data_IF_508917741211
#
_entry.id   IF_508917741211
#
_cell.length_a   1.000
_cell.length_b   1.000
_cell.length_c   1.000
_cell.angle_alpha   90.00
_cell.angle_beta   90.00
_cell.angle_gamma   90.00
#
_symmetry.space_group_name_H-M   'P 1'
#
loop_
_entity.id
_entity.type
_entity.pdbx_description
1 polymer ?
#
# COMPACT_ATOMS: atom_id res chain seq x y z
N UNK A 1 -40.00 -15.56 17.16
CA UNK A 1 -39.41 -14.40 17.29
C UNK A 1 -39.80 -13.57 16.57
N UNK A 2 -39.93 -12.54 17.04
CA UNK A 2 -40.38 -11.25 15.92
C UNK A 2 -38.98 -10.50 15.48
N UNK A 3 -38.88 -10.56 14.18
CA UNK A 3 -37.56 -9.39 13.47
C UNK A 3 -38.35 -7.69 13.94
N UNK A 4 -37.56 -7.19 14.39
CA UNK A 4 -37.76 -5.64 14.21
C UNK A 4 -36.55 -5.02 13.31
N UNK A 5 -37.21 -3.82 12.43
CA UNK A 5 -36.38 -3.69 11.24
C UNK A 5 -35.41 -2.55 12.61
N UNK A 6 -35.84 -2.06 13.30
CA UNK A 6 -34.96 -0.75 14.18
C UNK A 6 -33.82 -1.12 15.26
N UNK A 7 -33.88 -2.36 15.10
CA UNK A 7 -33.13 -3.44 16.17
C UNK A 7 -31.55 -3.55 15.37
N UNK A 8 -31.51 -3.78 13.77
CA UNK A 8 -30.59 -3.22 13.02
C UNK A 8 -29.66 -2.63 13.43
N UNK A 9 -28.26 -3.17 13.64
CA UNK A 9 -27.02 -2.33 13.96
C UNK A 9 -26.77 -0.83 12.47
N UNK A 10 -26.70 0.37 13.04
CA UNK A 10 -26.50 1.60 12.43
C UNK A 10 -25.29 1.09 11.36
N UNK A 11 -25.52 0.75 9.94
CA UNK A 11 -24.65 0.46 8.74
C UNK A 11 -24.83 1.88 7.86
N UNK A 12 -23.50 2.74 8.35
CA UNK A 12 -23.04 4.10 7.85
C UNK A 12 -22.63 3.77 6.47
N UNK A 13 -23.58 4.32 5.14
CA UNK A 13 -24.11 4.10 4.04
C UNK A 13 -22.57 4.21 3.45
N UNK A 14 -21.77 5.41 3.80
CA UNK A 14 -20.59 5.67 3.18
C UNK A 14 -19.15 4.83 3.61
N UNK A 15 -19.61 3.67 4.77
CA UNK A 15 -18.73 2.01 4.64
C UNK A 15 -18.97 1.26 3.20
N UNK A 16 -19.45 1.39 2.32
CA UNK A 16 -19.67 0.57 1.46
C UNK A 16 -19.51 1.17 -0.18
N UNK A 17 -18.64 2.47 -0.11
CA UNK A 17 -18.05 3.04 -1.41
C UNK A 17 -17.08 2.31 -1.90
N UNK A 18 -16.53 1.99 -3.26
CA UNK A 18 -15.51 1.72 -3.25
C UNK A 18 -13.81 2.14 -2.80
N UNK A 19 -13.83 2.89 -2.19
CA UNK A 19 -12.80 4.01 -1.69
C UNK A 19 -12.87 4.11 -0.17
N UNK A 20 -13.71 3.15 0.72
CA UNK A 20 -14.14 3.33 1.82
C UNK A 20 -12.75 2.01 2.30
N UNK A 21 -12.24 2.03 3.35
CA UNK A 21 -11.25 1.32 4.21
C UNK A 21 -9.99 1.18 3.56
N UNK A 22 -9.60 2.19 2.45
CA UNK A 22 -8.51 2.55 2.51
C UNK A 22 -7.45 2.77 3.82
N UNK A 23 -6.70 2.34 4.02
CA UNK A 23 -5.73 2.57 5.06
C UNK A 23 -4.73 3.58 4.88
N UNK A 24 -4.27 3.66 3.54
CA UNK A 24 -3.51 4.70 2.69
C UNK A 24 -4.30 6.47 2.83
N UNK A 25 -3.23 6.92 3.59
CA UNK A 25 -3.33 8.79 3.65
C UNK A 25 -2.95 9.03 2.16
N UNK A 26 -3.52 9.20 1.01
CA UNK A 26 -3.31 9.39 -0.41
C UNK A 26 -2.35 10.58 -0.22
N UNK A 27 -2.83 11.93 0.78
CA UNK A 27 -2.11 12.77 0.67
C UNK A 27 -1.89 13.88 -1.00
N UNK A 28 -2.79 13.54 -1.61
CA UNK A 28 -2.93 14.00 -3.06
C UNK A 28 -2.92 15.85 -2.71
N UNK A 29 -3.36 15.98 -1.82
CA UNK A 29 -3.66 17.42 -1.99
C UNK A 29 -2.37 18.25 -1.51
N UNK A 30 -1.72 17.41 -1.30
CA UNK A 30 0.11 17.61 -0.54
C UNK A 30 0.92 16.98 -1.61
N UNK A 31 0.85 16.48 -2.30
CA UNK A 31 1.91 15.74 -3.39
C UNK A 31 2.64 16.82 -3.98
N UNK A 32 3.82 16.91 -3.53
CA UNK A 32 5.23 17.45 -4.72
C UNK A 32 5.70 16.07 -5.61
N UNK A 33 6.32 16.92 -6.14
CA UNK A 33 6.44 16.21 -7.91
C UNK A 33 7.75 15.58 -7.15
N UNK A 34 8.06 15.70 -5.97
CA UNK A 34 9.40 15.36 -5.65
C UNK A 34 8.94 14.13 -4.62
N UNK A 35 8.10 13.28 -3.64
CA UNK A 35 7.61 13.18 -3.08
C UNK A 35 7.94 12.04 -2.92
N UNK A 36 7.86 10.95 -4.09
CA UNK A 36 8.05 9.85 -3.98
C UNK A 36 10.08 9.70 -3.94
N UNK A 37 10.56 10.37 -4.62
CA UNK A 37 11.97 10.36 -4.21
C UNK A 37 11.94 10.54 -2.80
N UNK A 38 12.38 11.60 -2.33
CA UNK A 38 11.84 12.45 -0.77
C UNK A 38 11.20 10.84 0.43
N UNK A 39 10.48 10.47 -0.38
CA UNK A 39 9.98 9.18 0.60
C UNK A 39 10.78 8.18 0.75
N UNK A 40 11.91 7.46 -0.81
CA UNK A 40 12.75 6.53 -0.66
C UNK A 40 14.10 6.54 -0.22
N UNK A 41 14.40 8.00 0.79
CA UNK A 41 15.71 8.50 1.43
C UNK A 41 14.91 8.41 2.81
N UNK A 42 13.25 8.31 3.29
CA UNK A 42 13.35 7.75 4.88
C UNK A 42 13.63 6.11 5.11
N UNK A 43 14.18 5.97 6.23
CA UNK A 43 14.35 4.77 6.31
C UNK A 43 13.01 3.50 6.92
N UNK A 44 12.16 4.32 6.79
CA UNK A 44 10.29 3.90 7.64
C UNK A 44 9.98 3.18 6.36
N UNK A 45 10.24 3.91 5.27
CA UNK A 45 9.72 3.34 4.05
C UNK A 45 9.85 2.20 3.77
N UNK A 46 8.11 1.83 3.33
CA UNK A 46 7.63 0.72 3.05
C UNK A 46 7.40 0.64 1.46
N UNK A 47 7.98 -0.04 0.90
CA UNK A 47 8.12 -0.80 -0.25
C UNK A 47 6.86 -2.03 -1.12
N UNK A 48 6.23 -1.44 -2.13
CA UNK A 48 5.47 -2.43 -2.65
C UNK A 48 6.40 -2.40 -4.22
N UNK A 49 6.58 -4.22 -4.50
CA UNK A 49 6.97 -4.15 -5.43
C UNK A 49 5.94 -4.80 -6.56
N UNK A 50 5.85 -4.43 -7.70
CA UNK A 50 5.12 -4.82 -8.73
C UNK A 50 5.82 -4.87 -10.12
N UNK A 51 5.60 -6.31 -10.50
CA UNK A 51 5.91 -7.15 -11.80
C UNK A 51 5.16 -7.89 -12.47
N UNK A 52 5.32 -8.02 -14.38
CA UNK A 52 4.23 -8.29 -14.66
C UNK A 52 2.96 -8.33 -14.80
N UNK A 53 2.19 -6.95 -13.58
CA UNK A 53 1.25 -6.38 -13.62
C UNK A 53 0.81 -7.25 -11.86
N UNK A 54 1.18 -7.74 -11.25
CA UNK A 54 1.11 -8.28 -10.47
C UNK A 54 1.79 -8.26 -8.85
N UNK A 55 1.43 -8.32 -7.97
CA UNK A 55 2.05 -7.75 -6.74
C UNK A 55 3.34 -8.86 -6.21
N UNK A 56 4.53 -8.49 -5.95
CA UNK A 56 5.48 -9.39 -5.09
C UNK A 56 4.98 -9.46 -3.86
N UNK A 57 4.85 -10.94 -3.06
CA UNK A 57 4.55 -11.41 -1.82
C UNK A 57 5.64 -12.52 -1.51
N UNK A 58 5.90 -12.18 0.00
CA UNK A 58 7.08 -12.74 0.41
C UNK A 58 6.14 -13.86 1.27
N UNK A 59 6.67 -15.42 1.13
CA UNK A 59 5.77 -16.23 1.87
C UNK A 59 6.70 -16.84 2.58
N UNK A 60 7.77 -16.29 3.21
CA UNK A 60 8.94 -16.25 4.47
C UNK A 60 7.55 -17.58 5.22
N UNK A 61 6.60 -16.85 6.02
CA UNK A 61 5.74 -17.05 6.65
C UNK A 61 4.36 -17.82 6.02
N UNK A 62 3.88 -18.95 5.42
CA UNK A 62 2.80 -18.99 5.07
C UNK A 62 1.61 -18.58 5.52
N UNK A 63 1.81 -18.49 6.98
CA UNK A 63 0.54 -17.94 7.47
C UNK A 63 0.13 -16.23 7.43
N UNK A 64 1.31 -15.47 7.04
CA UNK A 64 0.98 -13.98 7.07
C UNK A 64 2.55 -13.47 6.07
N UNK A 65 1.55 -14.04 5.16
CA UNK A 65 2.28 -13.05 3.38
C UNK A 65 2.51 -11.92 3.55
N UNK A 66 3.81 -11.64 3.33
CA UNK A 66 3.90 -10.13 3.43
C UNK A 66 3.79 -9.34 1.95
N UNK A 67 3.27 -8.37 1.71
CA UNK A 67 3.75 -7.21 0.48
C UNK A 67 4.57 -6.09 0.45
N UNK A 68 4.99 -5.66 1.95
CA UNK A 68 5.57 -4.74 1.78
C UNK A 68 7.01 -4.81 2.75
N UNK A 69 7.99 -4.31 1.49
CA UNK A 69 9.60 -5.05 1.91
C UNK A 69 10.27 -3.50 2.56
N UNK A 70 11.49 -3.47 2.93
CA UNK A 70 11.98 -2.56 3.15
C UNK A 70 12.54 -2.04 1.98
N UNK A 71 13.67 -0.44 1.97
CA UNK A 71 14.40 -0.72 0.63
C UNK A 71 15.28 -1.30 0.43
N UNK A 72 16.13 -2.03 1.27
CA UNK A 72 17.10 -2.67 1.60
C UNK A 72 16.93 -3.93 0.90
N UNK A 73 15.69 -4.92 1.04
CA UNK A 73 15.48 -6.07 0.89
C UNK A 73 14.40 -5.85 -1.12
N UNK A 74 14.10 -4.77 -0.73
CA UNK A 74 13.69 -4.61 -2.45
C UNK A 74 14.68 -4.62 -3.59
N UNK A 75 15.81 -4.19 -3.12
CA UNK A 75 16.49 -3.84 -4.41
C UNK A 75 17.48 -5.18 -5.04
N UNK A 76 16.86 -6.34 -3.80
CA UNK A 76 17.33 -8.02 -4.35
C UNK A 76 16.41 -8.18 -5.81
N UNK A 77 15.37 -7.32 -5.90
CA UNK A 77 14.64 -7.53 -7.07
C UNK A 77 15.09 -7.01 -8.22
N UNK A 78 16.10 -6.11 -8.22
CA UNK A 78 16.25 -4.91 -9.42
C UNK A 78 15.41 -3.88 -10.10
N UNK A 79 14.54 -3.40 -8.30
CA UNK A 79 13.80 -2.59 -8.72
C UNK A 79 13.38 -1.25 -9.69
N UNK A 80 12.90 -0.75 -10.57
CA UNK A 80 13.18 0.48 -10.82
C UNK A 80 13.13 1.62 -9.63
N UNK A 81 14.01 2.24 -9.83
CA UNK A 81 14.13 3.40 -9.00
C UNK A 81 14.26 4.94 -9.48
N UNK A 82 13.98 5.05 -10.65
CA UNK A 82 13.57 5.93 -11.38
C UNK A 82 12.52 6.31 -11.51
N UNK A 83 11.45 5.88 -11.62
CA UNK A 83 10.04 5.91 -11.76
C UNK A 83 9.37 5.51 -10.50
N UNK A 84 9.77 5.97 -9.17
CA UNK A 84 8.86 5.72 -8.22
C UNK A 84 7.54 5.99 -7.81
N UNK A 85 6.76 5.59 -7.23
CA UNK A 85 5.34 6.12 -7.46
C UNK A 85 5.06 6.03 -6.11
N UNK A 86 4.90 7.58 -5.33
CA UNK A 86 4.27 7.95 -4.29
C UNK A 86 2.96 7.53 -3.46
N UNK A 87 2.44 6.19 -2.97
CA UNK A 87 1.07 6.08 -2.79
C UNK A 87 0.63 6.91 -1.39
N UNK A 88 1.59 7.41 -0.69
CA UNK A 88 1.03 7.87 0.27
C UNK A 88 1.29 7.55 2.09
N UNK A 89 0.80 7.74 2.86
CA UNK A 89 1.15 7.11 4.13
C UNK A 89 0.48 6.52 4.54
N UNK A 90 1.33 5.32 5.34
CA UNK A 90 0.35 4.22 6.02
C UNK A 90 0.62 4.35 7.14
N UNK A 91 -0.02 4.01 9.10
CA UNK A 91 0.13 4.25 9.69
C UNK A 91 1.18 5.09 10.43
N UNK A 92 1.62 6.64 9.43
CA UNK A 92 2.80 7.64 9.26
C UNK A 92 3.61 7.32 8.77
N UNK A 93 3.68 6.20 8.24
CA UNK A 93 4.86 5.73 7.30
C UNK A 93 4.59 5.42 5.89
N UNK A 94 5.74 6.53 4.85
CA UNK A 94 5.57 6.62 3.58
C UNK A 94 5.73 5.17 3.10
N UNK A 95 4.65 5.41 2.11
CA UNK A 95 4.24 3.92 1.03
C UNK A 95 4.85 4.08 -0.26
N UNK A 96 5.61 3.43 -0.70
CA UNK A 96 6.06 3.67 -2.21
C UNK A 96 6.07 2.56 -3.12
N UNK A 97 5.11 2.62 -4.58
CA UNK A 97 5.52 1.44 -5.00
C UNK A 97 6.67 1.61 -6.38
N UNK A 98 7.29 0.56 -6.49
CA UNK A 98 8.21 0.16 -7.51
C UNK A 98 8.04 -1.04 -8.58
N UNK A 99 8.66 -0.81 -9.86
CA UNK A 99 8.40 -1.83 -10.67
C UNK A 99 9.77 -2.48 -10.64
N UNK A 100 9.46 -3.89 -10.86
CA UNK A 100 10.59 -4.82 -11.13
C UNK A 100 10.22 -5.77 -12.86
N UNK A 101 11.28 -6.21 -12.97
CA UNK A 101 11.28 -6.52 -14.44
C UNK A 101 10.94 -8.29 -13.93
N UNK A 102 11.11 -8.80 -12.38
CA UNK A 102 10.25 -10.05 -12.28
C UNK A 102 9.06 -10.23 -12.81
N UNK A 103 8.48 -11.30 -12.78
CA UNK A 103 7.15 -11.92 -13.22
C UNK A 103 7.08 -12.61 -12.23
N UNK A 104 6.23 -12.24 -10.97
CA UNK A 104 5.90 -13.33 -9.83
C UNK A 104 4.96 -14.23 -9.70
#
# INVERSE_FOLDING_TARGET
MTFRLYDLPEIEPSRSVGFSGNRIDRQSEKRQDDSAFTALELPETRIMLLGGNRLLLDYADEKAPRALFRLGEAKDFAPDLHEPIFLGLQDGAPLVALTTPLDP
#
